data_IF_230949447033
#
_entry.id   IF_230949447033
#
_cell.length_a   1.000
_cell.length_b   1.000
_cell.length_c   1.000
_cell.angle_alpha   90.00
_cell.angle_beta   90.00
_cell.angle_gamma   90.00
#
_symmetry.space_group_name_H-M   'P 1'
#
loop_
_entity.id
_entity.type
_entity.pdbx_description
1 polymer ?
#
# COMPACT_ATOMS: atom_id res chain seq x y z
N UNK A 1 22.24 32.17 14.55
CA UNK A 1 22.67 31.90 13.42
C UNK A 1 21.58 31.80 11.80
N UNK A 2 22.48 32.49 10.64
CA UNK A 2 22.01 32.65 9.46
C UNK A 2 21.21 31.65 9.19
N UNK A 3 19.61 31.93 8.50
CA UNK A 3 18.64 31.32 8.47
C UNK A 3 19.10 31.78 6.88
N UNK A 4 18.22 30.57 6.43
CA UNK A 4 18.23 30.78 4.71
C UNK A 4 17.16 30.70 4.64
N UNK A 5 16.19 31.29 3.54
CA UNK A 5 15.05 31.40 3.45
C UNK A 5 14.83 31.95 1.54
N UNK A 6 13.69 30.80 0.85
CA UNK A 6 13.01 31.19 -0.26
C UNK A 6 11.98 32.49 0.19
N UNK A 7 12.04 33.66 -0.55
CA UNK A 7 10.60 34.76 -0.71
C UNK A 7 10.57 34.66 -1.86
N UNK A 8 9.45 34.81 -2.13
CA UNK A 8 8.52 35.54 -3.18
C UNK A 8 8.27 36.44 -3.26
N UNK A 9 8.29 37.22 -4.57
CA UNK A 9 7.87 38.23 -4.79
C UNK A 9 6.24 38.64 -4.80
N UNK A 10 5.62 39.10 -4.39
CA UNK A 10 3.90 39.43 -4.01
C UNK A 10 2.95 40.08 -5.78
N UNK A 11 3.96 40.86 -6.65
CA UNK A 11 3.25 41.48 -7.72
C UNK A 11 4.26 40.71 -9.03
N UNK A 12 5.69 40.41 -9.00
CA UNK A 12 5.84 40.01 -10.09
C UNK A 12 6.07 38.57 -9.79
N UNK A 13 6.18 37.63 -9.10
CA UNK A 13 6.52 36.37 -8.68
C UNK A 13 7.77 35.42 -8.69
N UNK A 14 8.72 36.71 -9.14
CA UNK A 14 10.29 36.46 -8.79
C UNK A 14 10.42 35.84 -7.71
N UNK A 15 10.96 34.37 -7.36
CA UNK A 15 11.71 33.46 -6.56
C UNK A 15 13.28 33.69 -5.89
N UNK A 16 13.09 34.32 -5.02
CA UNK A 16 14.72 34.35 -4.38
C UNK A 16 15.37 33.43 -3.39
N UNK A 17 16.36 33.07 -3.34
CA UNK A 17 16.99 32.15 -2.11
C UNK A 17 17.63 33.24 -1.61
N UNK A 18 17.38 33.97 -0.19
CA UNK A 18 17.93 34.87 0.80
C UNK A 18 18.30 34.39 1.92
N UNK A 19 19.77 34.77 2.65
CA UNK A 19 20.67 34.02 3.97
C UNK A 19 20.57 35.44 4.99
N UNK A 20 19.55 35.55 5.50
CA UNK A 20 19.38 36.41 6.54
C UNK A 20 20.71 36.28 8.09
N UNK A 21 21.28 37.06 8.18
CA UNK A 21 22.15 37.49 9.00
C UNK A 21 21.70 37.90 10.52
N UNK A 22 20.71 37.77 11.35
CA UNK A 22 20.27 38.10 12.24
C UNK A 22 19.34 38.00 12.60
N UNK A 23 18.56 37.99 14.16
CA UNK A 23 17.00 37.77 14.13
C UNK A 23 15.84 38.82 13.89
N UNK A 24 15.76 40.30 13.16
CA UNK A 24 15.36 41.17 13.04
C UNK A 24 14.54 40.92 12.26
N UNK A 25 13.45 41.73 12.12
CA UNK A 25 12.10 41.90 10.87
C UNK A 25 12.27 43.06 10.10
N UNK A 26 13.38 42.70 9.00
CA UNK A 26 13.34 43.75 7.85
C UNK A 26 12.25 43.88 7.17
N UNK A 27 12.07 44.89 6.42
CA UNK A 27 11.20 44.98 5.03
C UNK A 27 11.80 44.59 4.08
N UNK A 28 12.03 43.37 3.23
CA UNK A 28 12.87 42.97 2.15
C UNK A 28 11.80 43.23 0.85
N UNK A 29 12.35 44.00 -0.10
CA UNK A 29 12.10 44.25 -1.21
C UNK A 29 12.96 43.61 -2.45
N UNK A 30 11.35 43.17 -2.93
CA UNK A 30 12.48 42.42 -4.59
C UNK A 30 13.11 43.65 -4.99
N UNK A 31 14.32 42.72 -6.05
CA UNK A 31 14.94 43.88 -6.73
C UNK A 31 14.71 43.89 -8.45
N UNK A 32 13.81 42.95 -8.42
CA UNK A 32 13.63 43.50 -9.79
C UNK A 32 11.82 44.99 -9.80
N UNK A 33 11.06 44.57 -9.11
CA UNK A 33 9.97 45.02 -9.18
C UNK A 33 10.48 46.71 -7.66
N UNK A 34 10.69 46.09 -6.88
CA UNK A 34 10.73 47.08 -5.60
C UNK A 34 9.52 46.49 -4.42
N UNK A 35 8.59 45.94 -4.72
CA UNK A 35 7.42 45.71 -3.80
C UNK A 35 7.98 44.52 -3.03
N UNK A 36 7.15 44.71 -1.90
CA UNK A 36 7.39 43.52 -0.44
C UNK A 36 7.81 42.39 -0.86
N UNK A 37 8.57 41.50 -0.48
CA UNK A 37 8.55 40.24 -0.43
C UNK A 37 7.76 39.84 0.76
N UNK A 38 6.41 38.94 0.61
CA UNK A 38 5.66 38.26 1.64
C UNK A 38 5.97 36.94 1.46
N UNK A 39 5.27 35.96 2.64
CA UNK A 39 5.58 34.15 2.60
C UNK A 39 7.09 33.62 2.14
N UNK A 40 7.50 34.15 3.22
CA UNK A 40 9.27 33.10 3.30
C UNK A 40 9.27 32.05 4.12
N UNK A 41 9.44 30.94 3.18
CA UNK A 41 9.99 29.59 3.64
C UNK A 41 11.26 29.20 3.88
N UNK A 42 11.22 29.03 5.00
CA UNK A 42 12.89 28.16 5.83
C UNK A 42 13.25 26.90 5.12
N UNK A 43 14.44 27.22 4.78
CA UNK A 43 15.06 26.15 3.78
C UNK A 43 16.10 25.56 4.64
N UNK A 44 16.11 23.87 4.94
CA UNK A 44 16.87 23.36 5.59
C UNK A 44 18.26 23.59 5.33
N UNK A 45 19.55 23.48 5.85
CA UNK A 45 20.58 24.22 5.68
C UNK A 45 21.74 23.25 5.37
N UNK A 46 20.80 21.75 6.03
CA UNK A 46 21.85 20.53 6.53
C UNK A 46 20.95 19.51 4.72
N UNK A 47 21.52 19.15 3.93
CA UNK A 47 21.25 18.54 3.35
C UNK A 47 20.76 17.15 3.98
N UNK A 48 19.43 17.01 3.65
CA UNK A 48 19.04 15.54 4.07
C UNK A 48 19.28 14.66 3.60
N UNK A 49 20.53 13.89 3.41
CA UNK A 49 20.94 12.66 3.05
C UNK A 49 19.54 11.89 2.75
N UNK A 50 19.17 11.43 1.40
CA UNK A 50 17.68 10.91 1.67
C UNK A 50 18.27 9.40 2.26
N UNK A 51 18.19 8.99 3.65
CA UNK A 51 18.23 8.03 4.05
C UNK A 51 17.02 7.17 2.88
N UNK A 52 17.69 6.26 2.68
CA UNK A 52 17.13 4.61 1.73
C UNK A 52 16.36 4.32 2.84
N UNK A 53 14.83 4.31 2.55
CA UNK A 53 14.33 3.04 3.46
C UNK A 53 14.78 1.98 3.59
N UNK A 54 15.06 1.38 5.22
CA UNK A 54 16.17 0.64 5.37
C UNK A 54 15.26 -0.69 4.90
N UNK A 55 15.72 -1.82 4.00
CA UNK A 55 14.97 -2.58 3.42
C UNK A 55 14.05 -3.37 4.57
N UNK A 56 12.94 -3.65 4.31
CA UNK A 56 12.14 -4.37 4.94
C UNK A 56 12.54 -5.50 5.42
N UNK A 57 13.14 -5.82 6.32
CA UNK A 57 13.58 -7.64 6.26
C UNK A 57 12.38 -8.43 5.47
N UNK A 58 13.12 -8.97 4.80
CA UNK A 58 12.01 -10.58 3.97
C UNK A 58 11.29 -11.22 4.73
N UNK A 59 9.96 -11.07 4.46
CA UNK A 59 9.01 -11.70 5.31
C UNK A 59 9.38 -13.25 5.53
N UNK A 60 9.89 -14.09 6.62
CA UNK A 60 10.06 -15.86 6.64
C UNK A 60 9.00 -16.52 5.82
N UNK A 61 9.20 -17.41 4.78
CA UNK A 61 8.75 -18.12 3.44
C UNK A 61 7.66 -18.72 4.98
N UNK A 62 6.60 -18.35 4.81
CA UNK A 62 6.05 -19.81 5.53
C UNK A 62 5.98 -20.91 4.78
N UNK A 63 6.00 -22.16 5.90
CA UNK A 63 6.20 -23.27 5.37
C UNK A 63 4.89 -23.66 4.36
N UNK A 64 5.09 -24.13 2.98
CA UNK A 64 4.16 -24.41 2.44
C UNK A 64 3.34 -25.78 2.63
N UNK A 65 2.26 -25.54 3.21
CA UNK A 65 0.95 -26.46 3.32
C UNK A 65 0.94 -27.98 2.80
N UNK A 66 1.60 -28.99 3.74
CA UNK A 66 1.90 -30.54 2.99
C UNK A 66 0.90 -31.11 2.57
N UNK A 67 0.34 -31.43 1.35
CA UNK A 67 -0.34 -31.48 0.22
C UNK A 67 -1.33 -32.79 1.00
N UNK A 68 -2.57 -32.50 1.76
CA UNK A 68 -3.09 -33.49 2.46
C UNK A 68 -3.83 -34.31 1.02
N UNK A 69 -3.38 -35.78 1.35
CA UNK A 69 -3.92 -36.91 0.46
C UNK A 69 -5.18 -36.38 0.24
N UNK A 70 -5.65 -36.24 -0.78
CA UNK A 70 -7.41 -36.25 -1.43
C UNK A 70 -7.71 -37.71 -1.07
N UNK A 71 -8.61 -37.51 -0.40
CA UNK A 71 -9.67 -38.51 -0.10
C UNK A 71 -10.47 -38.68 -1.16
N UNK A 72 -10.29 -39.80 -2.07
CA UNK A 72 -10.94 -40.24 -3.65
C UNK A 72 -12.27 -40.36 -2.69
N UNK A 73 -13.05 -39.37 -3.67
CA UNK A 73 -14.47 -38.91 -4.16
C UNK A 73 -15.01 -40.44 -4.35
N UNK A 74 -16.09 -41.21 -3.67
CA UNK A 74 -16.23 -42.48 -4.36
C UNK A 74 -16.98 -42.17 -5.83
N UNK A 75 -16.76 -42.96 -6.66
CA UNK A 75 -17.57 -43.10 -7.93
C UNK A 75 -18.67 -42.93 -7.88
N UNK A 76 -19.43 -41.78 -8.84
CA UNK A 76 -20.71 -41.70 -9.30
C UNK A 76 -21.70 -42.66 -9.92
N UNK A 77 -20.18 -43.98 -10.39
CA UNK A 77 -20.91 -45.16 -10.91
C UNK A 77 -21.06 -46.03 -10.04
N UNK A 78 -20.80 -46.22 -8.93
CA UNK A 78 -20.99 -46.87 -7.80
C UNK A 78 -22.08 -46.94 -6.91
N UNK A 79 -23.02 -45.65 -6.82
CA UNK A 79 -23.78 -45.36 -6.54
C UNK A 79 -25.49 -45.57 -7.40
N UNK A 80 -25.12 -45.79 -8.65
CA UNK A 80 -26.13 -45.78 -9.50
C UNK A 80 -26.08 -47.36 -9.79
N UNK A 81 -25.15 -48.44 -9.88
CA UNK A 81 -25.14 -49.67 -9.50
C UNK A 81 -25.42 -50.05 -8.29
N UNK A 82 -25.83 -49.67 -7.47
CA UNK A 82 -26.10 -50.22 -6.03
C UNK A 82 -27.37 -49.73 -5.97
N UNK A 83 -27.92 -48.10 -6.10
CA UNK A 83 -29.50 -47.93 -5.53
C UNK A 83 -30.37 -48.99 -7.24
N UNK A 84 -29.83 -49.55 -8.24
CA UNK A 84 -30.63 -50.00 -9.41
C UNK A 84 -31.05 -51.40 -8.83
N UNK A 85 -29.73 -51.95 -7.85
CA UNK A 85 -30.05 -53.46 -7.61
C UNK A 85 -30.52 -53.63 -6.34
N UNK A 86 -30.51 -52.28 -5.67
CA UNK A 86 -31.24 -52.34 -4.41
C UNK A 86 -33.18 -51.89 -4.68
N UNK A 87 -33.31 -51.33 -5.92
CA UNK A 87 -34.71 -51.28 -6.16
C UNK A 87 -35.31 -52.25 -6.93
N UNK A 88 -34.63 -52.98 -7.38
CA UNK A 88 -34.58 -54.62 -8.12
C UNK A 88 -34.89 -55.79 -6.74
N UNK A 89 -34.66 -55.43 -6.08
CA UNK A 89 -34.85 -56.79 -4.78
C UNK A 89 -35.88 -55.65 -3.83
N UNK A 90 -35.91 -54.33 -4.09
CA UNK A 90 -37.61 -53.89 -2.58
C UNK A 90 -38.54 -54.31 -3.44
N UNK A 91 -38.54 -54.23 -5.06
CA UNK A 91 -39.95 -54.81 -5.86
C UNK A 91 -40.22 -56.26 -5.57
N UNK A 92 -39.13 -57.06 -5.03
CA UNK A 92 -38.97 -58.62 -5.35
C UNK A 92 -39.65 -58.86 -3.80
N UNK A 93 -38.80 -58.07 -2.80
CA UNK A 93 -39.48 -58.17 -1.21
C UNK A 93 -40.06 -58.15 -0.54
N UNK A 94 -41.38 -56.67 -1.43
CA UNK A 94 -42.49 -56.33 -1.02
C UNK A 94 -43.47 -57.48 -1.53
N UNK A 95 -43.50 -58.09 -2.65
CA UNK A 95 -44.19 -58.99 -3.54
C UNK A 95 -44.02 -60.50 -3.03
N UNK A 96 -42.98 -60.89 -2.10
CA UNK A 96 -42.87 -61.64 -0.95
C UNK A 96 -43.33 -62.24 0.36
N UNK A 97 -43.48 -60.90 0.96
CA UNK A 97 -43.29 -60.88 2.14
C UNK A 97 -45.11 -59.86 2.23
N UNK A 98 -45.80 -60.11 1.66
CA UNK A 98 -47.06 -60.14 1.79
C UNK A 98 -47.18 -61.89 1.63
#
# INVERSE_FOLDING_TARGET
>A
MPANKIATCCYCGTRAALRLRGSDRHELSCSNCGAPLKAMKNIPLTPVQPTAPAATPARPAQPKPKKRKDKRKPSRFGRRVFSKIWDEIEDVFDDIFD
#
